data_IF_041228662255
#
_entry.id   IF_041228662255
#
_cell.length_a   1.000
_cell.length_b   1.000
_cell.length_c   1.000
_cell.angle_alpha   90.00
_cell.angle_beta   90.00
_cell.angle_gamma   90.00
#
_symmetry.space_group_name_H-M   'P 1'
#
loop_
_entity.id
_entity.type
_entity.pdbx_description
1 polymer ?
#
# COMPACT_ATOMS: atom_id res chain seq x y z
N UNK A 1 -31.82 -1.42 16.53
CA UNK A 1 -30.67 -1.68 16.04
C UNK A 1 -30.06 -1.14 14.60
N UNK A 2 -31.19 -1.20 14.13
CA UNK A 2 -30.31 -1.21 12.28
C UNK A 2 -31.09 -0.09 11.90
N UNK A 3 -31.64 0.84 12.11
CA UNK A 3 -31.77 2.28 12.27
C UNK A 3 -30.97 3.30 12.55
N UNK A 4 -30.16 3.23 13.54
CA UNK A 4 -29.27 3.64 14.38
C UNK A 4 -27.87 3.79 13.50
N UNK A 5 -27.13 2.52 12.94
CA UNK A 5 -26.43 2.58 11.88
C UNK A 5 -26.58 3.15 10.76
N UNK A 6 -27.67 3.33 10.21
CA UNK A 6 -28.05 4.15 9.05
C UNK A 6 -27.35 5.74 8.80
N UNK A 7 -27.74 6.17 10.05
CA UNK A 7 -27.12 7.56 10.36
C UNK A 7 -25.51 7.71 10.25
N UNK A 8 -24.82 7.94 9.29
CA UNK A 8 -23.34 8.21 9.04
C UNK A 8 -23.34 9.91 10.28
N UNK A 9 -22.13 9.09 10.97
CA UNK A 9 -21.59 10.12 11.62
C UNK A 9 -20.98 10.88 10.38
N UNK A 10 -21.10 11.82 9.76
CA UNK A 10 -20.04 12.75 9.02
C UNK A 10 -19.87 14.21 9.92
N UNK A 11 -19.04 13.91 9.97
CA UNK A 11 -18.24 15.24 10.55
C UNK A 11 -18.33 16.43 9.82
N UNK A 12 -19.09 17.72 9.77
CA UNK A 12 -19.41 18.68 8.95
C UNK A 12 -20.08 18.43 8.02
N UNK A 13 -21.80 17.47 7.76
CA UNK A 13 -22.19 17.70 6.85
C UNK A 13 -23.09 19.18 6.72
N UNK A 14 -22.38 19.62 5.83
CA UNK A 14 -22.99 21.30 5.05
C UNK A 14 -24.14 21.24 3.89
N UNK A 15 -24.42 21.44 3.60
CA UNK A 15 -25.29 21.34 2.41
C UNK A 15 -24.51 22.40 1.38
N UNK A 16 -23.37 22.98 1.80
CA UNK A 16 -22.11 23.65 0.86
C UNK A 16 -21.00 23.14 1.11
N UNK A 17 -20.13 22.65 -0.28
CA UNK A 17 -18.92 21.86 -0.23
C UNK A 17 -17.91 23.18 0.50
N UNK A 18 -17.75 22.79 1.80
CA UNK A 18 -16.39 23.70 2.85
C UNK A 18 -15.17 22.58 2.74
N UNK A 19 -14.28 23.51 2.48
CA UNK A 19 -13.13 22.67 2.47
C UNK A 19 -12.52 23.22 4.25
N UNK A 20 -12.29 22.12 5.25
CA UNK A 20 -12.25 22.12 6.11
C UNK A 20 -10.88 21.16 6.70
N UNK A 21 -10.17 22.25 7.78
CA UNK A 21 -8.46 21.74 8.21
C UNK A 21 -9.60 21.37 9.95
N UNK A 22 -9.45 20.10 9.79
CA UNK A 22 -9.94 20.29 11.28
C UNK A 22 -8.43 20.29 12.33
N UNK A 23 -9.02 20.70 13.47
CA UNK A 23 -7.79 20.44 15.10
C UNK A 23 -7.45 19.43 15.24
N UNK A 24 -8.20 18.09 14.68
CA UNK A 24 -7.55 16.62 14.93
C UNK A 24 -6.66 16.28 13.96
N UNK A 25 -7.13 16.83 12.70
CA UNK A 25 -6.00 16.67 11.21
C UNK A 25 -4.54 16.83 11.91
N UNK A 26 -4.48 18.43 12.10
CA UNK A 26 -3.91 18.97 12.90
C UNK A 26 -2.30 18.29 13.68
N UNK A 27 -3.04 17.80 15.02
CA UNK A 27 -2.86 16.89 15.79
C UNK A 27 -2.01 15.70 15.38
N UNK A 28 -2.85 15.17 14.32
CA UNK A 28 -2.61 14.05 13.57
C UNK A 28 -1.23 14.52 12.91
N UNK A 29 -1.24 15.78 12.41
CA UNK A 29 -0.14 15.51 11.74
C UNK A 29 1.44 15.81 12.62
N UNK A 30 0.89 16.68 13.96
CA UNK A 30 2.06 16.97 14.62
C UNK A 30 2.64 16.03 15.21
N UNK A 31 2.04 14.76 15.16
CA UNK A 31 2.22 13.61 16.10
C UNK A 31 2.48 12.55 14.64
N UNK A 32 2.53 12.21 13.65
CA UNK A 32 2.86 11.75 12.46
C UNK A 32 4.06 11.90 12.35
N UNK A 33 3.92 13.24 11.73
CA UNK A 33 5.40 13.70 10.67
C UNK A 33 6.34 13.44 11.02
N UNK A 34 6.94 13.45 12.61
CA UNK A 34 8.34 13.35 13.36
C UNK A 34 8.52 12.11 12.62
N UNK A 35 7.51 10.60 13.05
CA UNK A 35 8.05 9.69 12.88
C UNK A 35 8.22 9.40 11.28
N UNK A 36 7.38 9.98 10.19
CA UNK A 36 7.46 10.11 8.98
C UNK A 36 8.98 10.05 8.41
N UNK A 37 10.27 10.88 9.37
CA UNK A 37 11.35 11.21 9.23
C UNK A 37 12.21 10.29 9.64
N UNK A 38 11.84 9.19 10.36
CA UNK A 38 13.19 8.09 11.23
C UNK A 38 13.19 7.29 10.03
N UNK A 39 14.63 6.85 10.14
CA UNK A 39 14.87 5.54 9.67
C UNK A 39 13.68 4.12 9.69
N UNK A 40 14.14 3.07 8.65
CA UNK A 40 12.89 1.75 8.70
C UNK A 40 13.53 1.35 10.03
N UNK A 41 14.63 1.15 10.62
CA UNK A 41 15.33 0.30 11.66
C UNK A 41 14.69 1.16 13.09
N UNK A 42 14.89 2.32 13.32
CA UNK A 42 14.17 3.19 14.16
C UNK A 42 12.45 3.34 14.20
N UNK A 43 11.65 2.59 13.51
CA UNK A 43 10.39 2.78 13.10
C UNK A 43 10.08 0.96 13.63
N UNK A 44 10.92 0.34 13.00
CA UNK A 44 10.52 -1.00 13.71
C UNK A 44 9.62 -1.68 15.07
N UNK A 45 10.40 -0.62 16.23
CA UNK A 45 9.45 -0.99 17.47
C UNK A 45 7.75 -0.38 17.58
N UNK A 46 7.59 0.70 16.70
CA UNK A 46 6.48 1.10 16.68
C UNK A 46 5.39 0.13 15.45
N UNK A 47 6.15 -0.28 14.47
CA UNK A 47 5.41 -1.87 13.99
C UNK A 47 5.09 -2.78 14.38
N UNK A 48 5.89 -3.20 15.31
CA UNK A 48 5.79 -3.99 16.10
C UNK A 48 4.49 -3.83 17.26
N UNK A 49 4.89 -2.83 17.65
CA UNK A 49 3.49 -2.22 18.75
C UNK A 49 2.33 -2.10 17.91
N UNK A 50 2.16 -1.75 16.65
CA UNK A 50 1.19 -1.73 15.59
C UNK A 50 0.41 -3.02 15.44
N UNK A 51 1.65 -3.78 15.14
CA UNK A 51 0.75 -5.33 14.44
C UNK A 51 0.23 -5.93 15.75
N UNK A 52 0.70 -6.37 16.97
CA UNK A 52 -0.05 -6.19 18.07
C UNK A 52 -1.21 -6.05 17.97
N UNK A 53 -1.29 -4.36 18.60
CA UNK A 53 -2.58 -3.66 18.33
C UNK A 53 -3.70 -4.04 17.10
N UNK A 54 -2.95 -4.49 16.23
CA UNK A 54 -3.58 -5.42 15.18
C UNK A 54 -4.18 -6.46 15.22
N UNK A 55 -3.66 -7.64 16.00
CA UNK A 55 -4.46 -8.79 16.09
C UNK A 55 -5.61 -8.78 17.64
N UNK A 56 -5.17 -8.05 18.57
CA UNK A 56 -6.01 -7.80 19.55
C UNK A 56 -7.74 -7.10 19.12
N UNK A 57 -7.68 -6.28 18.22
CA UNK A 57 -8.36 -5.22 17.83
C UNK A 57 -8.95 -6.20 17.13
N UNK A 58 -8.77 -7.00 16.11
CA UNK A 58 -9.24 -7.92 15.18
C UNK A 58 -10.20 -8.74 15.52
N UNK A 59 -9.59 -9.51 16.79
CA UNK A 59 -10.11 -10.30 17.44
C UNK A 59 -11.69 -9.29 18.66
N UNK A 60 -11.36 -8.85 19.04
CA UNK A 60 -12.36 -7.80 19.41
C UNK A 60 -13.36 -7.20 18.37
N UNK A 61 -13.49 -7.21 16.96
CA UNK A 61 -14.03 -7.08 16.22
C UNK A 61 -14.79 -8.06 16.06
N UNK A 62 -14.07 -9.43 15.53
CA UNK A 62 -14.80 -10.32 15.24
C UNK A 62 -16.13 -11.17 16.31
N UNK A 63 -14.99 -10.80 17.41
CA UNK A 63 -16.32 -11.31 18.83
C UNK A 63 -17.27 -10.33 18.88
N UNK A 64 -17.35 -8.98 18.39
CA UNK A 64 -18.25 -7.88 18.51
C UNK A 64 -19.06 -8.75 17.30
N UNK A 65 -18.65 -8.95 16.02
CA UNK A 65 -19.47 -9.34 15.19
C UNK A 65 -20.46 -10.97 15.59
N UNK A 66 -19.50 -11.81 16.22
CA UNK A 66 -20.41 -13.01 16.85
C UNK A 66 -21.91 -12.46 17.86
N UNK A 67 -21.49 -11.46 18.97
CA UNK A 67 -22.52 -10.93 19.40
C UNK A 67 -23.58 -10.25 18.80
N UNK A 68 -23.47 -9.63 17.79
CA UNK A 68 -24.09 -8.75 17.45
C UNK A 68 -25.36 -9.46 16.44
N UNK A 69 -25.20 -10.88 16.12
CA UNK A 69 -25.42 -11.82 15.44
C UNK A 69 -25.18 -11.72 13.64
N UNK A 70 -24.69 -13.21 13.83
CA UNK A 70 -24.47 -13.45 11.77
C UNK A 70 -25.58 -13.39 10.66
N UNK A 71 -26.28 -13.60 11.37
CA UNK A 71 -27.82 -14.04 10.54
C UNK A 71 -28.83 -12.76 10.16
N UNK A 72 -27.87 -11.76 10.74
CA UNK A 72 -29.15 -10.44 10.81
C UNK A 72 -29.18 -9.61 9.12
N UNK A 73 -27.91 -10.15 8.62
CA UNK A 73 -28.21 -9.80 7.61
C UNK A 73 -27.93 -11.11 5.89
N UNK A 74 -28.55 -11.10 5.26
CA UNK A 74 -28.17 -12.25 4.53
C UNK A 74 -27.45 -11.85 3.34
N UNK A 75 -25.97 -12.61 3.18
CA UNK A 75 -24.94 -12.20 2.23
C UNK A 75 -25.28 -13.16 0.44
N UNK A 76 -25.88 -11.96 -0.36
CA UNK A 76 -26.17 -12.57 -1.14
C UNK A 76 -24.38 -12.89 -1.96
N UNK A 77 -24.61 -14.42 -2.68
CA UNK A 77 -23.25 -14.38 -3.06
C UNK A 77 -23.07 -13.97 -4.61
N UNK A 78 -23.91 -13.15 -4.95
CA UNK A 78 -23.63 -12.38 -6.04
C UNK A 78 -24.42 -11.14 -6.06
N UNK A 79 -23.40 -9.94 -5.93
CA UNK A 79 -23.54 -8.54 -5.88
C UNK A 79 -24.09 -7.51 -7.49
N UNK A 80 -24.83 -6.79 -7.25
CA UNK A 80 -25.20 -5.87 -8.73
C UNK A 80 -24.22 -4.95 -9.27
N UNK A 81 -23.01 -5.14 -8.19
CA UNK A 81 -22.00 -4.02 -8.86
C UNK A 81 -20.56 -4.68 -7.57
N UNK A 82 -19.52 -4.71 -8.57
CA UNK A 82 -18.02 -5.12 -8.22
C UNK A 82 -16.88 -3.66 -8.33
N UNK A 83 -17.25 -2.72 -8.69
CA UNK A 83 -16.54 -1.72 -8.92
C UNK A 83 -15.36 -1.13 -8.07
N UNK A 84 -15.69 -1.23 -7.30
CA UNK A 84 -15.37 -0.77 -6.07
C UNK A 84 -14.56 -1.97 -5.38
N UNK A 85 -15.15 -3.03 -5.64
CA UNK A 85 -14.20 -4.21 -4.58
C UNK A 85 -12.81 -4.92 -5.42
N UNK A 86 -12.74 -5.16 -6.77
CA UNK A 86 -11.80 -5.48 -7.10
C UNK A 86 -10.83 -4.63 -6.94
N UNK A 87 -10.78 -3.08 -6.91
CA UNK A 87 -9.74 -1.66 -7.01
C UNK A 87 -8.96 -2.03 -5.29
N UNK A 88 -10.09 -1.85 -4.76
CA UNK A 88 -9.85 -1.88 -3.29
C UNK A 88 -9.31 -2.71 -2.83
N UNK A 89 -9.61 -4.57 -3.21
CA UNK A 89 -8.87 -5.71 -2.94
C UNK A 89 -7.48 -5.35 -3.66
N UNK A 90 -7.02 -4.89 -4.95
CA UNK A 90 -5.67 -4.85 -5.11
C UNK A 90 -4.70 -4.34 -4.74
N UNK A 91 -5.46 -2.68 -4.16
CA UNK A 91 -4.73 -1.76 -3.30
C UNK A 91 -4.58 -2.10 -1.79
N UNK A 92 -5.15 -3.11 -1.08
CA UNK A 92 -4.85 -3.73 -0.03
C UNK A 92 -3.46 -4.77 -0.14
N UNK A 93 -3.29 -5.41 -1.30
CA UNK A 93 -2.27 -6.11 -1.17
C UNK A 93 -1.44 -4.95 -2.09
N UNK A 94 -1.11 -4.13 -1.93
CA UNK A 94 -0.31 -3.05 -2.57
C UNK A 94 1.21 -3.55 -1.73
N UNK A 95 1.52 -4.32 -1.19
CA UNK A 95 3.32 -4.66 -0.32
C UNK A 95 3.93 -4.71 -1.25
N UNK A 96 3.42 -5.06 -2.41
CA UNK A 96 4.99 -5.60 -3.32
C UNK A 96 6.22 -4.82 -3.47
N UNK A 97 5.12 -3.15 -3.54
CA UNK A 97 6.39 -1.82 -3.75
C UNK A 97 7.07 -2.03 -2.32
N UNK A 98 6.83 -2.47 -1.03
CA UNK A 98 7.31 -2.41 -0.09
C UNK A 98 8.96 -3.73 0.63
N UNK A 99 8.20 -4.78 -0.78
CA UNK A 99 9.56 -5.85 -0.32
C UNK A 99 10.61 -5.35 -0.38
N UNK A 100 11.02 -4.88 -1.69
CA UNK A 100 12.74 -4.38 -1.72
C UNK A 100 13.05 -3.62 -0.63
N UNK A 101 12.50 -2.24 -0.35
CA UNK A 101 12.97 -1.62 1.17
C UNK A 101 13.25 -2.58 2.33
N UNK A 102 12.27 -3.74 2.23
CA UNK A 102 12.32 -4.58 3.74
C UNK A 102 13.38 -5.86 3.82
N UNK A 103 13.60 -6.03 2.14
CA UNK A 103 14.62 -7.12 2.27
C UNK A 103 16.32 -6.09 2.53
N UNK A 104 16.45 -5.17 1.91
CA UNK A 104 17.62 -4.50 2.26
C UNK A 104 17.75 -4.31 3.58
N UNK A 105 16.15 -4.43 4.60
CA UNK A 105 16.90 -4.32 6.12
C UNK A 105 16.10 -5.45 7.23
N UNK A 106 16.07 -6.76 6.23
CA UNK A 106 15.81 -7.96 7.14
C UNK A 106 17.01 -8.29 7.51
N UNK A 107 17.03 -9.32 8.80
CA UNK A 107 18.52 -10.32 9.05
C UNK A 107 18.90 -10.82 8.17
N UNK A 108 19.61 -11.71 8.09
CA UNK A 108 20.11 -12.51 6.90
C UNK A 108 19.59 -13.72 7.03
N UNK A 109 19.30 -14.33 7.84
CA UNK A 109 18.60 -15.41 8.82
C UNK A 109 16.90 -15.73 8.26
N UNK A 110 16.23 -14.96 7.96
CA UNK A 110 14.96 -14.61 8.17
C UNK A 110 14.79 -15.22 6.62
N UNK A 111 14.51 -16.01 6.04
CA UNK A 111 13.06 -16.27 5.25
C UNK A 111 12.34 -15.55 4.12
N UNK A 112 12.62 -14.99 3.09
CA UNK A 112 11.82 -14.03 2.26
C UNK A 112 10.60 -14.70 1.72
N UNK A 113 10.56 -15.75 1.53
CA UNK A 113 9.08 -16.65 0.93
C UNK A 113 8.49 -17.06 1.88
N UNK A 114 8.74 -17.47 3.61
CA UNK A 114 8.22 -18.09 4.53
C UNK A 114 7.85 -16.63 5.20
N UNK A 115 8.33 -15.32 4.63
CA UNK A 115 7.70 -14.38 5.73
C UNK A 115 6.74 -13.37 4.86
N UNK A 116 6.79 -13.78 3.63
CA UNK A 116 5.82 -13.25 2.68
C UNK A 116 4.52 -14.28 2.56
N UNK A 117 4.83 -15.59 2.36
CA UNK A 117 3.78 -16.25 2.38
C UNK A 117 2.65 -16.46 3.78
N UNK A 118 3.45 -16.19 4.96
CA UNK A 118 2.72 -16.37 6.27
C UNK A 118 1.72 -14.94 6.10
N UNK A 119 2.58 -14.15 5.95
CA UNK A 119 1.40 -12.60 6.41
C UNK A 119 0.41 -12.34 5.26
N UNK A 120 0.75 -13.23 3.98
CA UNK A 120 -0.29 -12.95 2.62
C UNK A 120 -1.11 -13.99 2.84
N UNK A 121 -1.28 -15.20 3.49
CA UNK A 121 -2.20 -15.65 4.14
C UNK A 121 -2.99 -15.59 5.11
N UNK A 122 -2.12 -15.14 6.46
CA UNK A 122 -2.92 -14.76 7.88
C UNK A 122 -3.68 -13.33 7.08
N UNK A 123 -3.19 -12.73 6.64
CA UNK A 123 -3.97 -11.22 5.46
C UNK A 123 -4.82 -11.42 5.18
N UNK A 124 -5.26 -13.05 3.93
CA UNK A 124 -6.15 -13.18 3.50
C UNK A 124 -6.95 -13.43 4.52
N UNK A 125 -6.82 -14.45 5.36
CA UNK A 125 -7.87 -15.17 5.94
C UNK A 125 -8.60 -13.86 6.94
N UNK A 126 -8.09 -13.07 7.37
CA UNK A 126 -8.22 -11.88 8.05
C UNK A 126 -9.56 -11.13 7.35
N UNK A 127 -9.09 -10.83 6.27
CA UNK A 127 -10.20 -9.93 5.14
C UNK A 127 -11.37 -11.04 5.12
N UNK A 128 -11.36 -12.03 4.60
CA UNK A 128 -12.60 -12.72 4.43
C UNK A 128 -13.30 -12.82 6.17
N UNK A 129 -12.72 -13.00 6.96
CA UNK A 129 -13.42 -13.16 8.12
C UNK A 129 -14.56 -12.18 8.65
N UNK A 130 -13.47 -10.90 8.73
CA UNK A 130 -13.88 -9.56 8.71
C UNK A 130 -14.88 -9.00 7.91
N UNK A 131 -14.87 -9.30 6.70
CA UNK A 131 -15.63 -9.11 5.43
C UNK A 131 -17.26 -9.82 5.32
N UNK A 132 -17.26 -11.15 5.70
CA UNK A 132 -18.35 -11.90 6.41
C UNK A 132 -18.62 -11.53 7.32
N UNK A 133 -18.25 -11.45 8.36
CA UNK A 133 -18.35 -11.23 9.46
C UNK A 133 -19.38 -9.68 9.86
N UNK A 134 -18.55 -8.70 9.30
CA UNK A 134 -18.74 -7.69 9.60
C UNK A 134 -20.46 -7.21 8.95
N UNK A 135 -20.39 -7.61 6.85
CA UNK A 135 -21.00 -7.31 6.49
C UNK A 135 -22.83 -8.16 6.92
N UNK A 136 -22.14 -9.15 7.64
CA UNK A 136 -23.99 -10.08 7.98
C UNK A 136 -23.87 -9.21 9.70
N UNK A 137 -23.21 -8.88 10.28
CA UNK A 137 -23.51 -7.86 11.44
C UNK A 137 -24.00 -6.75 11.39
N UNK A 138 -23.53 -5.62 10.31
CA UNK A 138 -24.13 -4.82 10.39
C UNK A 138 -24.55 -4.35 8.41
N UNK A 139 -25.87 -3.68 8.77
CA UNK A 139 -26.69 -3.18 7.15
C UNK A 139 -26.21 -2.60 6.71
N UNK A 140 -25.70 -2.69 4.94
CA UNK A 140 -25.25 -1.41 4.70
C UNK A 140 -24.57 -0.61 5.44
N UNK A 141 -23.15 -1.13 5.48
CA UNK A 141 -22.03 -0.36 6.30
C UNK A 141 -21.14 0.24 5.21
N UNK A 142 -21.04 2.05 5.67
CA UNK A 142 -20.58 2.76 4.58
C UNK A 142 -19.20 2.00 4.03
N UNK A 143 -18.80 2.49 3.14
CA UNK A 143 -17.45 2.27 2.29
C UNK A 143 -16.54 2.10 3.43
N UNK A 144 -16.40 2.66 4.34
CA UNK A 144 -15.55 2.90 5.67
C UNK A 144 -16.05 2.25 7.08
N UNK A 145 -15.94 1.00 7.41
CA UNK A 145 -16.04 0.29 8.20
C UNK A 145 -16.29 0.69 9.81
N UNK A 146 -15.03 1.65 9.87
CA UNK A 146 -14.53 2.17 11.12
C UNK A 146 -15.69 3.82 11.87
N UNK A 147 -15.62 3.87 10.60
CA UNK A 147 -17.69 5.21 10.86
C UNK A 147 -18.52 4.13 11.39
N UNK A 148 -18.96 2.61 11.17
CA UNK A 148 -20.22 2.05 11.51
C UNK A 148 -19.62 1.91 13.10
N UNK A 149 -18.30 1.14 12.80
CA UNK A 149 -18.06 0.71 14.26
C UNK A 149 -17.83 2.11 15.80
N UNK A 150 -17.26 3.06 15.00
CA UNK A 150 -17.28 4.75 16.00
C UNK A 150 -18.93 5.09 16.21
N UNK A 151 -19.99 4.87 15.37
CA UNK A 151 -21.02 5.07 16.01
C UNK A 151 -21.84 4.85 17.46
N UNK A 152 -22.41 5.74 17.89
CA UNK A 152 -23.15 5.60 19.41
C UNK A 152 -23.86 4.49 19.62
N UNK A 153 -24.26 3.76 18.63
CA UNK A 153 -24.75 2.71 19.04
C UNK A 153 -24.08 1.21 18.83
N UNK A 154 -23.00 1.27 18.79
CA UNK A 154 -21.73 0.25 18.77
C UNK A 154 -21.49 0.02 20.38
N UNK A 155 -20.86 -1.04 21.02
CA UNK A 155 -20.56 -0.87 22.69
C UNK A 155 -19.42 0.28 22.41
N UNK A 156 -19.20 0.51 23.63
CA UNK A 156 -18.20 1.63 24.11
C UNK A 156 -16.23 1.19 23.67
N UNK A 157 -16.03 -0.06 24.23
CA UNK A 157 -15.25 -0.80 23.25
C UNK A 157 -14.72 -0.85 21.93
N UNK A 158 -15.96 -1.41 21.52
CA UNK A 158 -16.04 -1.44 19.92
C UNK A 158 -15.87 0.17 19.27
N UNK A 159 -16.28 1.03 20.24
CA UNK A 159 -15.70 2.72 19.75
C UNK A 159 -14.66 2.73 19.84
N UNK A 160 -14.17 2.49 20.71
CA UNK A 160 -12.30 2.69 21.58
C UNK A 160 -11.57 1.99 20.20
N UNK A 161 -11.44 0.94 20.16
CA UNK A 161 -11.18 0.18 19.27
C UNK A 161 -11.14 0.34 17.79
N UNK A 162 -12.37 1.01 17.51
CA UNK A 162 -12.32 1.71 16.11
C UNK A 162 -11.66 2.61 16.00
N UNK A 163 -11.42 3.76 17.39
CA UNK A 163 -10.44 5.07 17.62
C UNK A 163 -8.66 4.49 17.21
N UNK A 164 -8.60 3.95 18.25
CA UNK A 164 -7.65 2.73 18.36
C UNK A 164 -6.84 2.54 17.15
N UNK A 165 -7.74 1.83 16.45
CA UNK A 165 -7.39 0.86 14.98
C UNK A 165 -7.20 2.39 13.90
N UNK A 166 -8.03 2.96 13.90
CA UNK A 166 -7.95 4.65 13.01
C UNK A 166 -6.65 4.96 13.58
N UNK A 167 -5.83 5.58 14.70
CA UNK A 167 -4.70 5.97 15.11
C UNK A 167 -3.67 4.75 14.72
N UNK A 168 -3.59 3.60 15.32
CA UNK A 168 -2.80 2.84 15.70
C UNK A 168 -1.97 1.97 14.47
N UNK A 169 -2.95 2.10 13.79
CA UNK A 169 -2.91 1.46 12.27
C UNK A 169 -2.96 2.18 11.11
N UNK A 170 -4.05 2.66 10.96
CA UNK A 170 -3.94 3.23 10.01
C UNK A 170 -3.23 4.53 9.90
N UNK A 171 -2.88 5.04 11.23
CA UNK A 171 -2.19 6.72 11.45
C UNK A 171 -0.68 6.11 11.25
N UNK A 172 -0.30 4.89 12.19
CA UNK A 172 1.58 4.27 12.49
C UNK A 172 1.39 4.02 10.97
N UNK A 173 0.58 3.80 10.27
CA UNK A 173 0.51 3.12 8.69
C UNK A 173 1.43 4.43 7.41
N UNK A 174 1.25 5.79 8.01
CA UNK A 174 0.96 6.69 6.85
C UNK A 174 2.76 7.18 7.21
N UNK A 175 3.49 6.88 8.51
CA UNK A 175 5.11 7.12 8.59
C UNK A 175 5.55 6.28 7.78
N UNK A 176 5.76 4.47 8.13
CA UNK A 176 6.08 3.63 7.05
C UNK A 176 5.98 4.29 5.93
N UNK A 177 4.81 4.82 5.30
CA UNK A 177 4.90 4.21 3.70
C UNK A 177 6.04 5.30 3.93
N UNK A 178 5.85 6.26 4.13
CA UNK A 178 6.70 7.86 3.82
C UNK A 178 7.88 7.79 3.75
N UNK A 179 7.94 6.60 4.96
CA UNK A 179 9.76 6.31 4.91
C UNK A 179 9.96 5.25 3.78
N UNK A 180 9.40 4.50 3.21
CA UNK A 180 9.63 3.29 2.49
C UNK A 180 9.34 4.56 0.94
N UNK A 181 8.73 4.80 0.74
CA UNK A 181 8.78 5.61 -0.46
C UNK A 181 9.91 6.94 -0.48
N UNK A 182 10.13 7.35 0.53
CA UNK A 182 11.47 7.82 0.19
C UNK A 182 12.66 7.54 -0.18
N UNK A 183 13.13 6.12 0.84
CA UNK A 183 14.02 5.20 0.19
C UNK A 183 13.79 4.78 -1.21
N UNK A 184 12.66 4.73 -1.72
CA UNK A 184 12.40 4.28 -2.95
C UNK A 184 13.24 5.44 -4.39
N UNK A 185 12.64 6.67 -3.67
CA UNK A 185 13.09 7.72 -4.42
C UNK A 185 14.48 8.48 -4.55
N UNK A 186 15.29 7.89 -3.73
CA UNK A 186 16.50 7.88 -2.97
C UNK A 186 17.46 6.86 -3.56
N UNK A 187 16.46 5.59 -3.93
CA UNK A 187 17.85 4.56 -3.75
C UNK A 187 17.08 4.29 -6.05
N UNK A 188 16.22 4.71 -6.10
CA UNK A 188 16.15 4.87 -7.35
C UNK A 188 16.48 5.93 -8.19
N UNK A 189 17.17 6.53 -7.55
CA UNK A 189 17.83 7.98 -7.99
C UNK A 189 16.77 9.19 -8.82
N UNK A 190 15.76 8.85 -8.14
CA UNK A 190 14.97 9.48 -9.12
C UNK A 190 14.71 10.75 -8.50
N UNK A 191 15.00 11.55 -7.25
CA UNK A 191 15.24 12.52 -6.85
C UNK A 191 16.12 13.09 -5.66
N UNK A 192 16.43 14.12 -5.32
CA UNK A 192 17.58 14.01 -4.20
C UNK A 192 16.70 14.28 -3.12
N UNK A 193 18.18 14.30 -1.94
CA UNK A 193 17.32 13.43 -0.71
C UNK A 193 16.50 14.74 -0.32
N UNK A 194 16.47 16.07 -0.66
CA UNK A 194 15.32 17.26 -0.46
C UNK A 194 13.76 16.61 -0.97
N UNK A 195 13.83 16.80 -1.86
CA UNK A 195 12.81 16.20 -2.82
C UNK A 195 12.27 14.80 -2.65
N UNK A 196 12.80 13.79 -2.28
CA UNK A 196 12.06 12.51 -1.70
C UNK A 196 11.17 12.92 -0.66
N UNK A 197 11.80 13.67 0.59
CA UNK A 197 11.21 14.29 1.70
C UNK A 197 9.48 14.86 1.31
N UNK A 198 10.04 15.80 0.31
CA UNK A 198 8.96 16.86 -0.03
C UNK A 198 7.84 15.60 -0.76
N UNK A 199 8.04 14.88 -1.46
CA UNK A 199 7.12 13.39 -2.27
C UNK A 199 6.76 13.04 -1.35
N UNK A 200 7.63 12.30 -0.05
CA UNK A 200 6.57 11.45 0.47
C UNK A 200 6.69 11.48 1.79
N UNK A 201 7.07 12.97 2.21
CA UNK A 201 6.13 13.37 3.45
C UNK A 201 5.26 14.87 3.95
N UNK A 202 6.12 15.91 2.96
CA UNK A 202 4.98 17.32 2.98
C UNK A 202 3.85 17.53 1.94
N UNK A 203 4.15 16.59 0.85
CA UNK A 203 3.27 16.65 -0.47
C UNK A 203 2.01 16.00 0.15
N UNK A 204 1.60 13.97 0.62
CA UNK A 204 0.84 14.32 0.78
C UNK A 204 -0.17 14.78 1.92
N UNK A 205 0.50 14.88 3.25
CA UNK A 205 0.35 15.90 4.57
C UNK A 205 -0.51 17.33 3.76
N UNK A 206 0.39 17.66 2.57
CA UNK A 206 -0.26 19.13 2.29
C UNK A 206 -1.29 18.81 1.11
N UNK A 207 -1.86 17.68 0.84
CA UNK A 207 -2.76 17.25 -0.16
C UNK A 207 -4.01 16.89 0.36
N UNK A 208 -3.96 15.67 1.52
CA UNK A 208 -4.54 14.63 1.98
C UNK A 208 -5.75 15.14 2.43
N UNK A 209 -5.84 16.42 2.99
CA UNK A 209 -7.14 17.65 3.66
C UNK A 209 -8.10 17.51 2.80
N UNK A 210 -7.97 17.75 1.21
CA UNK A 210 -8.51 18.03 0.43
C UNK A 210 -9.67 17.20 -0.06
N UNK A 211 -9.18 15.86 0.21
CA UNK A 211 -9.51 14.68 -0.21
C UNK A 211 -11.08 14.25 1.30
N UNK A 212 -11.58 15.01 2.06
CA UNK A 212 -12.21 14.78 3.57
C UNK A 212 -13.65 14.79 2.99
N UNK A 213 -13.57 15.22 1.72
CA UNK A 213 -14.80 14.97 1.20
C UNK A 213 -15.62 13.87 0.71
N UNK A 214 -16.91 13.68 1.23
CA UNK A 214 -17.78 11.81 1.10
C UNK A 214 -17.32 11.29 -0.49
N UNK A 215 -16.93 10.36 -0.47
CA UNK A 215 -16.46 9.49 -1.75
C UNK A 215 -15.63 9.60 -2.58
N UNK A 216 -14.87 10.67 -2.53
CA UNK A 216 -13.31 11.17 -3.13
C UNK A 216 -12.59 10.00 -2.82
N UNK A 217 -12.43 9.83 -1.36
CA UNK A 217 -11.20 8.80 -0.90
C UNK A 217 -11.66 7.49 -1.51
N UNK A 218 -12.46 7.10 -1.33
CA UNK A 218 -12.59 6.14 -2.15
C UNK A 218 -12.60 5.46 -3.29
N UNK A 219 -12.94 6.64 -4.48
CA UNK A 219 -12.70 6.86 -5.67
C UNK A 219 -11.26 6.54 -5.86
N UNK A 220 -10.87 7.62 -4.86
CA UNK A 220 -9.18 7.69 -4.96
C UNK A 220 -8.22 6.67 -4.86
N UNK A 221 -8.75 5.63 -3.96
CA UNK A 221 -7.89 4.47 -3.56
C UNK A 221 -8.93 3.04 -4.80
N UNK A 222 -10.00 3.59 -5.14
CA UNK A 222 -9.85 2.66 -6.62
C UNK A 222 -9.37 2.65 -7.50
N UNK A 223 -9.29 3.61 -8.18
CA UNK A 223 -8.45 4.24 -8.81
C UNK A 223 -7.26 4.28 -8.66
N UNK A 224 -5.98 4.51 -7.73
CA UNK A 224 -4.93 3.69 -7.37
C UNK A 224 -5.00 2.48 -7.64
N UNK A 225 -5.60 1.77 -6.56
CA UNK A 225 -5.73 0.24 -7.05
C UNK A 225 -5.49 -0.37 -8.63
N UNK A 226 -6.43 0.54 -9.28
CA UNK A 226 -6.63 -0.32 -10.43
C UNK A 226 -5.47 0.16 -12.02
N UNK A 227 -5.30 2.05 -11.86
CA UNK A 227 -4.58 2.17 -12.81
C UNK A 227 -3.03 1.92 -12.42
N UNK A 228 -2.46 2.41 -10.71
CA UNK A 228 -1.03 2.33 -10.35
C UNK A 228 -0.79 1.11 -9.90
N UNK A 229 -1.07 0.15 -8.67
CA UNK A 229 -0.84 -0.66 -7.55
C UNK A 229 -1.06 -2.22 -9.09
N UNK A 230 -2.40 -2.46 -9.52
CA UNK A 230 -2.62 -3.47 -10.54
C UNK A 230 -1.23 -3.47 -10.92
N UNK A 231 -0.59 -2.49 -12.44
CA UNK A 231 0.41 -2.73 -13.52
C UNK A 231 1.17 -2.86 -12.50
N UNK A 232 1.56 -2.57 -11.11
CA UNK A 232 2.93 -2.74 -10.94
C UNK A 232 2.66 -4.21 -9.60
N UNK A 233 1.66 -4.59 -9.65
CA UNK A 233 1.27 -6.33 -9.19
C UNK A 233 1.33 -7.20 -9.89
N UNK A 234 1.33 -7.32 -11.01
CA UNK A 234 1.11 -8.01 -11.72
C UNK A 234 1.90 -7.88 -13.25
N UNK A 235 1.53 -6.99 -14.09
CA UNK A 235 2.02 -6.37 -15.27
C UNK A 235 3.85 -6.58 -14.88
N UNK A 236 4.22 -5.69 -13.67
CA UNK A 236 5.46 -5.97 -13.49
C UNK A 236 6.56 -6.89 -13.35
N UNK A 237 6.27 -7.70 -12.59
CA UNK A 237 6.72 -9.20 -11.81
C UNK A 237 7.02 -9.79 -13.33
N UNK A 238 5.61 -10.26 -14.07
CA UNK A 238 5.79 -10.98 -15.52
C UNK A 238 6.44 -10.47 -16.44
N UNK A 239 6.97 -9.05 -16.62
CA UNK A 239 7.91 -8.32 -17.24
C UNK A 239 8.78 -9.13 -17.08
N UNK A 240 9.28 -8.61 -15.97
CA UNK A 240 10.64 -9.18 -15.07
C UNK A 240 10.83 -10.29 -15.18
N UNK A 241 9.78 -10.91 -15.06
CA UNK A 241 10.08 -12.59 -15.03
C UNK A 241 10.63 -13.17 -16.90
N UNK A 242 9.75 -12.23 -17.55
CA UNK A 242 9.56 -12.76 -19.13
C UNK A 242 11.18 -12.32 -19.95
N UNK A 243 11.50 -11.12 -19.20
CA UNK A 243 13.06 -10.81 -19.18
C UNK A 243 13.78 -11.69 -19.03
N UNK A 244 14.21 -11.56 -17.50
CA UNK A 244 14.73 -12.93 -17.37
C UNK A 244 15.29 -14.19 -17.80
N UNK A 245 13.77 -14.67 -18.47
CA UNK A 245 14.05 -15.89 -19.10
C UNK A 245 14.11 -15.58 -20.63
N UNK A 246 14.52 -14.42 -20.88
CA UNK A 246 14.76 -13.97 -22.59
C UNK A 246 13.77 -14.15 -23.04
N UNK A 247 12.29 -14.17 -23.02
CA UNK A 247 11.39 -14.08 -23.53
C UNK A 247 11.17 -12.99 -24.02
N UNK A 248 11.22 -11.92 -23.38
CA UNK A 248 10.77 -10.43 -24.31
C UNK A 248 11.70 -9.71 -24.28
N UNK A 249 12.78 -9.30 -25.31
CA UNK A 249 13.43 -7.96 -25.57
C UNK A 249 13.19 -7.32 -25.00
N UNK A 250 12.78 -6.66 -23.80
CA UNK A 250 12.43 -5.44 -22.92
C UNK A 250 13.12 -5.03 -22.03
N UNK A 251 13.60 -3.54 -23.17
CA UNK A 251 14.78 -3.16 -22.27
C UNK A 251 14.08 -1.70 -21.89
N UNK A 252 13.45 -1.83 -20.65
CA UNK A 252 13.46 -0.73 -19.94
C UNK A 252 14.79 0.41 -19.63
N UNK A 253 15.06 1.07 -20.99
CA UNK A 253 15.61 2.33 -20.89
C UNK A 253 15.79 3.43 -20.14
N UNK A 254 14.97 3.16 -18.68
CA UNK A 254 14.61 4.52 -17.96
C UNK A 254 15.23 5.10 -16.91
N UNK A 255 16.59 4.23 -16.81
CA UNK A 255 18.16 5.38 -16.71
C UNK A 255 19.23 3.94 -17.11
N UNK A 256 19.86 4.40 -17.93
CA UNK A 256 21.27 4.32 -17.62
C UNK A 256 21.79 4.97 -16.98
N UNK A 257 22.11 4.87 -15.86
CA UNK A 257 22.96 6.01 -15.67
C UNK A 257 24.55 5.33 -16.55
N UNK A 258 24.96 6.49 -17.33
CA UNK A 258 26.29 6.08 -17.64
C UNK A 258 27.35 5.29 -16.70
N UNK A 259 27.92 4.30 -17.05
CA UNK A 259 28.86 3.28 -15.89
C UNK A 259 30.26 3.64 -16.91
N UNK A 260 30.00 4.70 -17.35
CA UNK A 260 31.38 5.57 -17.48
C UNK A 260 32.55 5.87 -16.34
N UNK A 261 31.81 6.21 -15.17
CA UNK A 261 31.68 7.33 -14.34
C UNK A 261 32.35 6.36 -13.21
N UNK A 262 32.69 5.28 -13.21
CA UNK A 262 33.19 4.22 -11.96
C UNK A 262 35.23 3.72 -12.43
N UNK A 263 35.33 4.66 -13.58
CA UNK A 263 36.55 4.02 -13.72
C UNK A 263 38.03 5.51 -13.29
N UNK A 264 37.34 6.64 -12.80
CA UNK A 264 38.56 7.56 -12.38
C UNK A 264 38.71 8.03 -11.57
N UNK A 265 38.62 7.35 -10.15
CA UNK A 265 38.88 7.22 -8.83
C UNK A 265 40.24 6.68 -8.68
N UNK A 266 41.19 7.01 -9.84
CA UNK A 266 42.81 7.11 -9.52
C UNK A 266 43.52 8.32 -9.13
N UNK A 267 43.07 9.57 -9.35
CA UNK A 267 43.54 10.75 -8.91
C UNK A 267 43.01 11.56 -7.91
N UNK A 268 43.20 11.69 -6.76
CA UNK A 268 43.29 12.72 -6.05
C UNK A 268 43.70 12.47 -4.31
N UNK A 269 45.11 12.26 -4.50
CA UNK A 269 45.27 12.07 -2.53
C UNK A 269 45.69 13.69 -2.43
N UNK A 270 45.17 14.59 -1.82
CA UNK A 270 45.64 15.90 -1.39
C UNK A 270 44.47 16.15 0.31
N UNK A 271 44.85 16.16 1.46
CA UNK A 271 43.92 16.09 2.49
C UNK A 271 43.34 17.58 2.83
N UNK A 272 42.06 17.51 3.05
CA UNK A 272 41.81 19.00 3.95
C UNK A 272 40.67 18.62 4.89
N UNK A 273 40.65 19.64 5.64
CA UNK A 273 39.73 18.66 7.05
C UNK A 273 38.90 19.75 6.99
N UNK A 274 37.28 18.39 7.07
CA UNK A 274 36.21 18.66 6.65
C UNK A 274 35.07 18.98 8.51
N UNK A 275 34.48 19.21 8.65
CA UNK A 275 33.79 19.13 10.11
C UNK A 275 32.94 18.24 10.25
N UNK A 276 33.07 17.84 11.58
CA UNK A 276 32.19 16.46 12.22
C UNK A 276 31.07 16.31 12.07
N UNK A 277 30.05 17.21 11.37
CA UNK A 277 28.71 16.20 12.02
C UNK A 277 27.84 15.87 10.38
N UNK A 278 28.62 14.86 9.98
CA UNK A 278 28.05 14.00 9.02
C UNK A 278 28.61 12.45 9.04
N UNK A 279 29.09 12.41 10.28
CA UNK A 279 30.05 10.62 10.84
C UNK A 279 28.83 9.16 10.58
N UNK A 280 27.11 9.67 10.81
CA UNK A 280 26.41 8.74 10.71
C UNK A 280 25.72 8.33 9.31
N UNK A 281 25.20 9.20 9.07
CA UNK A 281 24.77 9.07 7.21
C UNK A 281 25.78 8.21 6.50
N UNK A 282 27.22 7.99 6.89
CA UNK A 282 28.50 7.47 5.80
C UNK A 282 28.88 6.42 6.46
N UNK A 283 28.07 5.77 7.80
CA UNK A 283 27.98 4.11 8.10
C UNK A 283 26.72 3.41 7.99
N UNK A 284 26.04 4.03 7.13
CA UNK A 284 25.05 2.97 6.38
C UNK A 284 25.25 3.23 4.98
N UNK A 285 25.77 3.94 4.40
CA UNK A 285 26.41 3.76 3.25
C UNK A 285 27.88 2.83 2.93
N UNK A 286 28.89 2.82 3.93
CA UNK A 286 30.15 2.10 3.65
C UNK A 286 29.70 0.33 4.21
N UNK A 287 28.30 0.17 4.96
CA UNK A 287 27.54 -1.20 4.99
C UNK A 287 27.51 -1.71 3.51
N UNK A 288 26.57 -0.91 2.98
CA UNK A 288 26.22 -1.03 1.92
C UNK A 288 27.50 -1.24 0.59
N UNK A 289 28.31 -0.67 1.18
CA UNK A 289 29.86 -0.99 -0.10
C UNK A 289 30.64 -1.81 0.06
N UNK A 290 30.82 -2.39 1.57
CA UNK A 290 31.29 -3.05 2.27
C UNK A 290 30.71 -4.76 2.03
N UNK A 291 29.30 -4.72 1.83
CA UNK A 291 28.78 -5.65 1.24
C UNK A 291 28.09 -7.08 -0.03
N UNK A 292 29.13 -5.97 -0.64
CA UNK A 292 29.64 -6.38 -2.20
C UNK A 292 30.46 -7.34 -2.31
N UNK A 293 31.72 -7.53 -0.92
CA UNK A 293 32.64 -8.31 -1.23
C UNK A 293 32.70 -9.79 -0.52
N UNK A 294 31.68 -10.18 0.33
CA UNK A 294 31.43 -11.30 0.89
C UNK A 294 30.40 -12.23 0.64
N UNK A 295 29.05 -11.32 -0.47
CA UNK A 295 27.58 -12.47 -0.71
C UNK A 295 27.85 -13.22 -1.91
N UNK A 296 29.32 -14.08 -2.03
CA UNK A 296 29.21 -15.14 -3.06
C UNK A 296 28.56 -16.80 -2.63
N UNK A 297 27.84 -16.51 -1.36
CA UNK A 297 26.90 -17.19 -1.22
C UNK A 297 25.12 -17.15 -1.82
N UNK A 298 25.00 -16.26 -2.02
CA UNK A 298 23.64 -15.65 -2.72
C UNK A 298 23.64 -15.68 -4.35
N UNK A 299 25.21 -15.79 -4.82
CA UNK A 299 25.28 -15.51 -6.87
C UNK A 299 24.55 -17.02 -7.35
N UNK A 300 23.71 -17.93 -6.37
CA UNK A 300 22.88 -18.59 -7.35
C UNK A 300 21.58 -18.22 -7.47
N UNK A 301 21.17 -17.41 -8.12
CA UNK A 301 20.25 -17.14 -9.18
C UNK A 301 20.13 -16.65 -10.35
N UNK A 302 21.59 -16.75 -11.12
CA UNK A 302 21.10 -17.00 -12.49
C UNK A 302 20.54 -18.06 -12.93
N UNK A 303 19.36 -18.20 -12.94
CA UNK A 303 18.43 -18.82 -13.61
C UNK A 303 18.79 -19.45 -15.07
N UNK A 304 19.32 -20.90 -15.07
CA UNK A 304 20.09 -21.32 -15.89
C UNK A 304 18.99 -20.73 -17.36
N UNK A 305 18.79 -20.70 -18.35
CA UNK A 305 18.14 -20.13 -19.27
C UNK A 305 17.39 -21.57 -19.80
N UNK A 306 15.89 -21.08 -20.14
CA UNK A 306 15.10 -22.12 -19.92
C UNK A 306 15.61 -23.40 -21.50
N UNK A 307 15.92 -25.23 -21.03
CA UNK A 307 16.15 -25.40 -22.09
C UNK A 307 15.56 -25.42 -23.73
N UNK A 308 15.84 -25.05 -24.75
CA UNK A 308 15.58 -24.42 -25.80
C UNK A 308 14.21 -24.86 -26.56
N UNK A 309 13.91 -26.37 -26.07
CA UNK A 309 12.48 -27.00 -26.10
C UNK A 309 11.48 -25.85 -25.17
N UNK A 310 11.53 -25.62 -24.27
CA UNK A 310 10.88 -25.08 -23.19
C UNK A 310 10.12 -23.68 -24.13
N UNK A 311 10.99 -22.57 -24.18
CA UNK A 311 11.11 -21.60 -24.60
C UNK A 311 9.49 -21.45 -26.22
N UNK A 312 9.15 -22.16 -26.15
CA UNK A 312 8.42 -22.58 -27.16
C UNK A 312 6.84 -22.92 -27.04
N UNK A 313 6.84 -23.39 -25.50
CA UNK A 313 5.58 -23.53 -24.72
C UNK A 313 5.33 -22.29 -23.82
N UNK A 314 5.93 -21.81 -23.12
CA UNK A 314 5.80 -20.96 -22.25
C UNK A 314 5.62 -19.48 -22.64
N UNK A 315 6.34 -19.22 -24.16
CA UNK A 315 6.00 -17.91 -24.44
C UNK A 315 4.67 -17.49 -24.47
N UNK A 316 3.19 -18.38 -25.48
CA UNK A 316 1.88 -18.28 -25.73
C UNK A 316 1.64 -18.45 -24.64
N UNK A 317 1.70 -18.91 -23.10
CA UNK A 317 1.27 -19.00 -22.19
C UNK A 317 1.60 -17.56 -21.62
N UNK A 318 3.08 -17.21 -21.44
CA UNK A 318 2.94 -16.17 -20.75
C UNK A 318 2.12 -15.02 -21.59
N UNK A 319 1.82 -15.49 -22.80
CA UNK A 319 1.39 -13.64 -23.59
C UNK A 319 -0.07 -13.89 -23.29
N UNK A 320 -0.48 -15.45 -23.43
CA UNK A 320 -1.62 -15.14 -22.61
C UNK A 320 -2.10 -14.75 -21.18
N UNK A 321 -1.52 -15.18 -20.45
CA UNK A 321 -1.74 -14.60 -19.19
C UNK A 321 -1.49 -12.51 -19.19
N UNK A 322 -0.36 -12.35 -20.24
CA UNK A 322 -0.23 -10.85 -20.06
C UNK A 322 -1.45 -10.08 -20.44
N UNK A 323 -2.00 -10.91 -22.20
CA UNK A 323 -3.17 -10.64 -22.69
C UNK A 323 -4.95 -10.35 -21.79
N UNK A 324 -4.89 -11.58 -20.96
CA UNK A 324 -5.81 -11.68 -19.92
C UNK A 324 -5.88 -10.28 -18.75
N UNK A 325 -4.64 -10.57 -18.18
CA UNK A 325 -4.36 -9.53 -17.06
C UNK A 325 -4.43 -8.05 -17.68
N UNK A 326 -4.08 -7.57 -18.90
CA UNK A 326 -4.29 -6.15 -19.15
C UNK A 326 -5.92 -6.20 -19.63
N UNK A 327 -6.54 -7.15 -20.39
CA UNK A 327 -8.08 -7.40 -20.46
C UNK A 327 -8.88 -6.66 -19.44
N UNK A 328 -8.40 -7.51 -18.19
CA UNK A 328 -9.31 -7.92 -17.16
C UNK A 328 -8.88 -6.09 -16.34
N UNK A 329 -7.46 -5.13 -16.05
CA UNK A 329 -7.33 -4.31 -16.10
C UNK A 329 -8.15 -2.94 -16.81
N UNK A 330 -7.86 -3.19 -18.22
CA UNK A 330 -8.90 -2.34 -19.37
C UNK A 330 -9.84 -2.51 -18.95
N UNK A 331 -10.66 -3.52 -18.79
CA UNK A 331 -12.40 -3.84 -18.73
C UNK A 331 -12.87 -3.17 -17.10
N UNK A 332 -11.94 -3.34 -16.30
CA UNK A 332 -11.79 -2.29 -14.94
C UNK A 332 -11.86 -0.98 -15.36
N UNK A 333 -11.13 -0.50 -15.63
CA UNK A 333 -10.95 0.64 -16.13
C UNK A 333 -12.19 1.49 -16.98
N UNK A 334 -12.68 0.53 -17.75
CA UNK A 334 -13.75 1.30 -18.93
C UNK A 334 -14.91 1.06 -17.64
N UNK A 335 -14.91 -0.01 -17.17
CA UNK A 335 -16.19 -0.17 -16.43
C UNK A 335 -16.46 1.28 -15.46
N UNK A 336 -15.16 1.79 -14.54
CA UNK A 336 -15.48 2.73 -13.99
C UNK A 336 -15.10 4.05 -14.30
N UNK A 337 -14.40 4.45 -16.07
CA UNK A 337 -14.96 5.23 -16.53
C UNK A 337 -16.02 5.88 -17.11
N UNK A 338 -16.95 4.62 -17.14
CA UNK A 338 -18.30 4.51 -17.91
C UNK A 338 -19.17 5.22 -17.03
N UNK A 339 -18.96 4.17 -15.68
CA UNK A 339 -19.59 5.04 -14.70
C UNK A 339 -19.61 6.92 -14.18
N UNK A 340 -18.36 7.32 -14.19
CA UNK A 340 -17.87 8.57 -13.91
C UNK A 340 -18.55 9.55 -14.53
N UNK A 341 -18.75 8.90 -16.12
CA UNK A 341 -19.24 9.72 -17.01
C UNK A 341 -20.65 9.75 -16.96
N UNK A 342 -21.23 8.51 -16.41
CA UNK A 342 -22.70 8.74 -16.39
C UNK A 342 -23.01 9.13 -15.18
N UNK A 343 -22.12 9.71 -14.37
CA UNK A 343 -22.57 10.15 -12.92
C UNK A 343 -22.38 12.00 -12.75
N UNK A 344 -21.13 12.29 -14.26
CA UNK A 344 -20.84 13.56 -14.25
C UNK A 344 -22.04 14.05 -15.38
N UNK A 345 -22.70 13.29 -16.19
CA UNK A 345 -23.61 13.75 -17.26
C UNK A 345 -25.46 13.37 -17.16
N UNK A 346 -25.52 12.63 -15.92
CA UNK A 346 -26.36 11.95 -15.65
C UNK A 346 -26.93 12.12 -13.95
N UNK A 347 -26.25 13.27 -13.51
CA UNK A 347 -27.15 13.68 -12.47
C UNK A 347 -28.68 14.22 -12.59
N UNK A 348 -29.90 13.28 -13.31
CA UNK A 348 -31.38 13.81 -12.98
C UNK A 348 -31.66 12.93 -12.20
N UNK A 349 -32.20 13.67 -11.08
CA UNK A 349 -32.60 12.66 -10.10
C UNK A 349 -33.68 11.55 -10.26
N UNK A 350 -32.64 10.28 -9.56
CA UNK A 350 -33.70 9.46 -9.44
C UNK A 350 -33.54 9.11 -8.19
N UNK A 351 -34.67 9.16 -7.14
CA UNK A 351 -34.49 9.33 -6.00
C UNK A 351 -35.71 7.59 -6.40
N UNK A 352 -34.67 6.19 -5.63
CA UNK A 352 -35.19 4.85 -5.53
C UNK A 352 -34.78 4.41 -4.02
#
# INVERSE_FOLDING_TARGET
TQACHAHTPQPFNSASPRLIISLGYLLLGVMLIPFSTMTLEENVLIQKISFFTLVIITFEFLWQFSEQGLDNHPLPAFGGSYSHVVGSIIFNYAFACFIPSWVNEKKPDVSINLSVWVSTIASTVGYILIGIMGASAYARAPGNFLSAAANQCSPSITRISAFVFAFGMIGLGIPFNSIVTRYSLQVGKACGPRWAIFWSVAFPWGVSWLFYGDGMLGELVSWTGDLDVGPLNFLLPLLATLTSLGVVGFSINWLRPSVTALRDDSVFSTGEAAPKHHRHLRHSMSIASEADGDDLANERTVVDPLPGGLNGFYRPIATMTVVVLVSLMLLSIASHSRRMLFSMFWKGDVTY
#
